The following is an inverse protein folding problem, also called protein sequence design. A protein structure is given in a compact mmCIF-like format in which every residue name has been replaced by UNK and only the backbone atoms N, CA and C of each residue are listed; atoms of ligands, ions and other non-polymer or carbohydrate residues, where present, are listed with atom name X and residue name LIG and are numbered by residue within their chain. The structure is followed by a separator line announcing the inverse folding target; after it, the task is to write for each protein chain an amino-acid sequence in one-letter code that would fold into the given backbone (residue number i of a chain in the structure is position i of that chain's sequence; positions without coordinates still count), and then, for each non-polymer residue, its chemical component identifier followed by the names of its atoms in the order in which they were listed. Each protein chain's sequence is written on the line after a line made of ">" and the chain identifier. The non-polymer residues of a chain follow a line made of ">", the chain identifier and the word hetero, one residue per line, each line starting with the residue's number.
data_IF_326629326141
#
_entry.id   IF_326629326141
#
_cell.length_a   1.000
_cell.length_b   1.000
_cell.length_c   1.000
_cell.angle_alpha   90.00
_cell.angle_beta   90.00
_cell.angle_gamma   90.00
#
_symmetry.space_group_name_H-M   'P 1'
#
loop_
_entity.id
_entity.type
_entity.pdbx_description
1 polymer ?
#
# COMPACT_ATOMS: atom_id res chain seq x y z
N UNK A 1 9.97 -26.79 -82.37
CA UNK A 1 8.94 -25.80 -81.98
C UNK A 1 8.48 -26.55 -80.83
N UNK A 2 9.19 -26.46 -79.67
CA UNK A 2 7.99 -26.79 -78.03
C UNK A 2 8.75 -25.87 -77.40
N UNK A 3 7.31 -25.25 -76.45
CA UNK A 3 7.77 -24.08 -75.52
C UNK A 3 7.90 -24.88 -74.11
N UNK A 4 8.83 -24.91 -73.76
CA UNK A 4 9.05 -25.55 -71.99
C UNK A 4 8.29 -24.30 -71.44
N UNK A 5 7.72 -24.42 -70.50
CA UNK A 5 7.16 -23.78 -69.09
C UNK A 5 8.03 -23.98 -68.20
N UNK A 6 8.60 -23.22 -67.06
CA UNK A 6 9.57 -23.09 -65.68
C UNK A 6 8.42 -23.89 -65.18
N UNK A 7 8.27 -25.15 -64.13
CA UNK A 7 8.13 -25.31 -62.59
C UNK A 7 8.48 -24.44 -62.13
N UNK A 8 7.98 -23.85 -61.22
CA UNK A 8 8.61 -23.02 -59.79
C UNK A 8 7.93 -24.25 -58.67
N UNK A 9 9.17 -25.27 -58.60
CA UNK A 9 9.22 -25.69 -57.47
C UNK A 9 9.99 -25.12 -56.46
N UNK A 10 9.61 -23.91 -55.75
CA UNK A 10 10.29 -23.62 -54.23
C UNK A 10 9.31 -22.90 -53.79
N UNK A 11 7.65 -23.41 -53.52
CA UNK A 11 7.28 -23.10 -52.26
C UNK A 11 7.70 -23.48 -51.00
N UNK A 12 8.72 -22.29 -50.08
CA UNK A 12 8.54 -22.64 -48.73
C UNK A 12 8.02 -22.84 -48.14
N UNK A 13 7.09 -24.11 -46.92
CA UNK A 13 6.89 -24.47 -46.18
C UNK A 13 6.43 -22.90 -45.42
N UNK A 14 5.45 -22.41 -45.45
CA UNK A 14 4.49 -21.36 -44.78
C UNK A 14 5.15 -21.83 -42.81
N UNK A 15 6.12 -20.95 -42.62
CA UNK A 15 6.47 -21.01 -41.82
C UNK A 15 4.99 -21.24 -40.44
N UNK A 16 4.69 -22.04 -39.66
CA UNK A 16 3.16 -22.35 -38.65
C UNK A 16 4.23 -20.89 -37.66
N UNK A 17 3.40 -19.80 -37.47
CA UNK A 17 3.67 -19.26 -36.42
C UNK A 17 3.22 -19.33 -35.35
N UNK A 18 4.18 -20.08 -34.78
CA UNK A 18 4.01 -20.88 -33.18
C UNK A 18 3.76 -20.07 -32.25
N UNK A 19 2.48 -19.96 -32.32
CA UNK A 19 1.42 -19.33 -31.27
C UNK A 19 1.84 -19.78 -29.68
N UNK A 20 2.30 -19.03 -29.20
CA UNK A 20 2.64 -19.42 -28.05
C UNK A 20 1.67 -20.14 -26.88
N UNK A 21 1.70 -21.26 -26.36
CA UNK A 21 0.42 -21.51 -26.09
C UNK A 21 -0.38 -20.48 -24.61
N UNK A 22 0.52 -19.25 -24.14
CA UNK A 22 0.16 -18.01 -23.36
C UNK A 22 -0.29 -17.60 -24.09
N UNK A 23 -0.94 -17.36 -25.16
CA UNK A 23 -1.12 -16.34 -26.13
C UNK A 23 -2.34 -16.78 -27.00
N UNK A 24 -2.84 -17.99 -26.57
CA UNK A 24 -4.14 -18.91 -26.99
C UNK A 24 -5.45 -19.07 -26.27
N UNK A 25 -5.35 -18.16 -25.44
CA UNK A 25 -7.03 -18.47 -24.09
C UNK A 25 -7.24 -17.55 -24.24
N UNK A 26 -7.10 -16.45 -24.59
CA UNK A 26 -8.23 -15.32 -24.34
C UNK A 26 -8.75 -14.47 -25.92
N UNK A 27 -8.15 -15.52 -26.86
CA UNK A 27 -8.85 -14.85 -28.50
C UNK A 27 -10.12 -14.32 -28.60
N UNK A 28 -10.97 -13.89 -28.24
CA UNK A 28 -12.52 -13.94 -28.73
C UNK A 28 -12.70 -12.06 -27.69
N UNK A 29 -12.33 -12.08 -26.14
CA UNK A 29 -13.39 -11.60 -25.41
C UNK A 29 -12.03 -10.21 -25.56
N UNK A 30 -12.92 -8.96 -25.68
CA UNK A 30 -11.90 -7.41 -25.73
C UNK A 30 -12.55 -6.50 -24.74
N UNK A 31 -13.78 -6.68 -24.61
CA UNK A 31 -14.49 -6.15 -23.12
C UNK A 31 -14.11 -6.35 -21.91
N UNK A 32 -14.20 -5.35 -20.73
CA UNK A 32 -13.84 -6.46 -19.56
C UNK A 32 -15.02 -6.43 -19.28
N UNK A 33 -16.85 -6.08 -19.09
CA UNK A 33 -17.97 -6.63 -19.17
C UNK A 33 -17.98 -8.23 -20.04
N UNK A 34 -17.45 -8.14 -20.93
CA UNK A 34 -17.54 -9.94 -21.34
C UNK A 34 -16.54 -10.71 -20.30
N UNK A 35 -15.47 -10.26 -20.32
CA UNK A 35 -14.36 -11.14 -19.32
C UNK A 35 -14.72 -11.45 -17.66
N UNK A 36 -15.70 -10.41 -17.29
CA UNK A 36 -16.37 -10.49 -15.66
C UNK A 36 -17.42 -11.71 -16.47
N UNK A 37 -18.09 -11.56 -16.77
CA UNK A 37 -19.50 -12.37 -17.02
C UNK A 37 -18.47 -13.82 -17.31
N UNK A 38 -17.97 -14.03 -18.12
CA UNK A 38 -17.10 -14.96 -18.52
C UNK A 38 -16.04 -15.63 -16.83
N UNK A 39 -15.93 -15.10 -15.94
CA UNK A 39 -14.86 -15.52 -14.89
C UNK A 39 -16.12 -15.59 -13.64
N UNK A 40 -17.00 -14.54 -13.53
CA UNK A 40 -18.66 -15.12 -12.96
C UNK A 40 -18.84 -16.65 -13.23
N UNK A 41 -18.93 -16.72 -14.61
CA UNK A 41 -19.66 -18.28 -14.83
C UNK A 41 -18.38 -19.03 -15.13
N UNK A 42 -17.00 -18.96 -15.25
CA UNK A 42 -16.28 -20.03 -14.99
C UNK A 42 -16.24 -21.14 -13.67
N UNK A 43 -16.44 -22.66 -13.79
CA UNK A 43 -16.11 -23.11 -12.86
C UNK A 43 -14.91 -23.83 -13.18
N UNK A 44 -14.22 -24.06 -13.61
CA UNK A 44 -12.81 -24.65 -13.82
C UNK A 44 -11.51 -23.61 -13.37
N UNK A 45 -11.37 -23.94 -12.91
CA UNK A 45 -9.67 -23.40 -11.94
C UNK A 45 -8.34 -22.93 -13.22
N UNK A 46 -8.57 -23.74 -14.41
CA UNK A 46 -7.35 -23.60 -15.37
C UNK A 46 -7.74 -21.94 -15.93
N UNK A 47 -9.08 -22.28 -16.10
CA UNK A 47 -10.20 -21.09 -17.36
C UNK A 47 -9.79 -19.81 -16.08
N UNK A 48 -10.46 -19.37 -15.02
CA UNK A 48 -10.48 -18.78 -14.17
C UNK A 48 -8.71 -18.64 -13.68
N UNK A 49 -7.64 -19.17 -13.89
CA UNK A 49 -5.98 -18.59 -13.83
C UNK A 49 -6.16 -18.10 -14.97
N UNK A 50 -6.68 -18.23 -16.20
CA UNK A 50 -5.93 -17.57 -17.57
C UNK A 50 -7.07 -16.56 -18.18
N UNK A 51 -7.93 -16.21 -17.06
CA UNK A 51 -8.74 -15.32 -17.58
C UNK A 51 -7.95 -14.43 -16.55
N UNK A 52 -7.70 -14.51 -14.85
CA UNK A 52 -6.85 -13.46 -14.65
C UNK A 52 -5.42 -12.72 -14.56
N UNK A 53 -5.04 -13.92 -15.84
CA UNK A 53 -3.46 -13.37 -16.60
C UNK A 53 -3.64 -12.46 -17.86
N UNK A 54 -5.19 -12.59 -18.24
CA UNK A 54 -5.55 -11.64 -19.14
C UNK A 54 -6.42 -10.60 -19.25
N UNK A 55 -6.87 -10.37 -17.94
CA UNK A 55 -8.14 -9.09 -17.30
C UNK A 55 -7.81 -8.21 -17.43
N UNK A 56 -6.78 -7.70 -17.62
CA UNK A 56 -5.80 -6.28 -17.81
C UNK A 56 -5.28 -6.23 -19.04
N UNK A 57 -5.70 -7.03 -20.31
CA UNK A 57 -5.74 -6.53 -21.41
C UNK A 57 -6.89 -6.42 -22.14
N UNK A 58 -8.08 -6.13 -21.35
CA UNK A 58 -8.84 -6.19 -21.58
C UNK A 58 -9.78 -4.68 -21.72
N UNK A 59 -10.65 -3.75 -22.98
CA UNK A 59 -10.76 -2.67 -22.51
C UNK A 59 -11.66 -2.47 -22.44
N UNK A 60 -11.64 -1.38 -20.63
CA UNK A 60 -12.93 -0.64 -19.94
C UNK A 60 -13.10 0.35 -20.66
N UNK A 61 -14.44 0.51 -20.79
CA UNK A 61 -15.69 1.36 -21.43
C UNK A 61 -15.25 2.88 -20.27
N UNK A 62 -14.54 3.20 -19.17
CA UNK A 62 -14.46 4.27 -18.18
C UNK A 62 -13.97 3.85 -16.66
N UNK A 63 -13.76 5.24 -16.31
CA UNK A 63 -13.25 4.92 -14.62
C UNK A 63 -13.74 3.84 -13.74
N UNK A 64 -15.04 3.88 -14.23
CA UNK A 64 -15.80 2.75 -13.25
C UNK A 64 -15.81 1.60 -13.30
N UNK A 65 -14.89 0.71 -14.39
CA UNK A 65 -14.85 -0.59 -14.86
C UNK A 65 -13.60 -0.51 -14.06
N UNK A 66 -12.93 0.29 -14.59
CA UNK A 66 -11.27 0.66 -13.66
C UNK A 66 -10.96 0.39 -12.39
N UNK A 67 -11.89 0.77 -11.84
CA UNK A 67 -11.93 0.52 -10.41
C UNK A 67 -12.42 -0.65 -10.17
N UNK A 68 -13.19 -0.63 -10.43
CA UNK A 68 -14.01 -2.43 -10.39
C UNK A 68 -12.96 -3.47 -10.44
N UNK A 69 -12.57 -3.65 -11.79
CA UNK A 69 -11.01 -4.20 -12.11
C UNK A 69 -10.21 -4.26 -10.97
N UNK A 70 -9.76 -3.01 -10.55
CA UNK A 70 -8.30 -3.20 -9.51
C UNK A 70 -8.69 -3.61 -8.02
N UNK A 71 -10.12 -3.65 -7.88
CA UNK A 71 -10.65 -3.81 -6.25
C UNK A 71 -11.44 -5.28 -7.00
N UNK A 72 -11.36 -5.91 -7.99
CA UNK A 72 -11.55 -7.39 -7.94
C UNK A 72 -10.49 -8.26 -8.01
N UNK A 73 -9.28 -7.55 -8.65
CA UNK A 73 -7.72 -8.46 -8.37
C UNK A 73 -7.67 -8.26 -7.12
N UNK A 74 -7.97 -6.75 -6.45
CA UNK A 74 -7.35 -7.14 -5.31
C UNK A 74 -8.21 -8.35 -3.81
N UNK A 75 -9.32 -8.60 -4.30
CA UNK A 75 -10.34 -9.37 -3.89
C UNK A 75 -10.12 -10.95 -3.91
N UNK A 76 -9.75 -11.49 -5.27
CA UNK A 76 -8.86 -12.12 -5.66
C UNK A 76 -7.42 -12.43 -5.35
N UNK A 77 -7.04 -11.71 -4.97
CA UNK A 77 -5.28 -12.41 -4.06
C UNK A 77 -5.34 -12.29 -2.71
N UNK A 78 -6.45 -11.77 -2.18
CA UNK A 78 -7.20 -11.86 -0.48
C UNK A 78 -6.24 -12.99 -0.47
N UNK A 79 -4.93 -13.22 0.71
CA UNK A 79 -4.66 -14.29 1.65
C UNK A 79 -4.06 -14.86 0.56
N UNK A 80 -3.40 -15.01 -0.46
CA UNK A 80 -2.24 -15.11 -1.24
C UNK A 80 -1.11 -15.85 -0.70
N UNK A 81 -0.42 -15.19 0.30
CA UNK A 81 0.78 -15.43 1.64
C UNK A 81 0.03 -16.22 2.66
N UNK A 82 -1.63 -16.65 2.70
CA UNK A 82 -1.45 -17.46 4.11
C UNK A 82 -1.97 -18.80 3.39
N UNK A 83 -1.25 -19.72 3.73
CA UNK A 83 -1.85 -21.15 3.44
C UNK A 83 -2.63 -21.88 4.25
N UNK A 84 -2.96 -21.12 5.73
CA UNK A 84 -4.51 -21.16 7.00
C UNK A 84 -5.92 -20.65 6.18
N UNK A 85 -5.44 -19.44 5.48
CA UNK A 85 -6.53 -18.68 5.47
C UNK A 85 -7.33 -19.46 4.24
N UNK A 86 -7.49 -20.42 3.55
CA UNK A 86 -7.89 -21.03 2.21
C UNK A 86 -8.45 -22.42 2.85
N UNK A 87 -8.64 -22.54 4.20
CA UNK A 87 -9.03 -23.88 4.68
C UNK A 87 -9.77 -23.54 5.64
N UNK A 88 -10.66 -22.29 5.67
CA UNK A 88 -12.15 -22.01 6.29
C UNK A 88 -13.10 -22.11 5.78
N UNK A 89 -14.11 -22.71 5.49
CA UNK A 89 -15.12 -22.90 5.22
C UNK A 89 -15.98 -21.75 5.27
N UNK A 90 -16.54 -21.03 4.17
CA UNK A 90 -17.31 -19.76 4.36
C UNK A 90 -17.02 -18.65 3.38
N UNK A 91 -16.41 -19.35 1.71
CA UNK A 91 -16.82 -18.31 0.73
C UNK A 91 -17.82 -18.94 -0.03
N UNK A 92 -19.18 -19.17 -0.09
CA UNK A 92 -20.30 -18.81 -0.88
C UNK A 92 -20.74 -17.93 -2.50
N UNK A 93 -19.33 -17.40 -2.54
CA UNK A 93 -19.27 -16.19 -3.77
C UNK A 93 -18.47 -16.41 -4.89
N UNK A 94 -18.27 -17.35 -4.54
CA UNK A 94 -17.01 -17.48 -5.71
C UNK A 94 -16.73 -18.73 -6.51
N UNK A 95 -17.81 -20.17 -5.66
CA UNK A 95 -18.06 -21.09 -6.05
C UNK A 95 -16.98 -22.25 -6.27
N UNK A 96 -16.57 -21.78 -5.29
CA UNK A 96 -14.76 -22.84 -4.81
C UNK A 96 -15.87 -24.25 -4.46
N UNK A 97 -16.86 -24.94 -4.58
CA UNK A 97 -17.09 -26.35 -4.12
C UNK A 97 -16.75 -27.65 -4.57
N UNK A 98 -15.95 -28.34 -4.27
CA UNK A 98 -15.48 -29.49 -4.50
C UNK A 98 -14.88 -30.41 -3.27
N UNK A 99 -14.95 -31.25 -2.80
CA UNK A 99 -14.60 -32.36 -1.70
C UNK A 99 -13.19 -33.03 -3.41
N UNK A 100 -13.11 -33.02 -4.37
CA UNK A 100 -12.39 -33.63 -5.22
C UNK A 100 -10.99 -32.87 -5.30
N UNK A 101 -9.87 -33.68 -5.74
CA UNK A 101 -8.44 -33.04 -5.98
C UNK A 101 -8.64 -32.98 -7.15
N UNK A 102 -9.23 -31.98 -7.91
CA UNK A 102 -9.19 -31.20 -9.11
C UNK A 102 -7.22 -31.79 -10.21
N UNK A 103 -7.88 -31.68 -11.10
CA UNK A 103 -6.51 -31.75 -12.41
C UNK A 103 -6.39 -30.32 -12.19
N UNK A 104 -4.90 -30.04 -12.15
CA UNK A 104 -4.80 -28.08 -12.18
C UNK A 104 -3.28 -28.24 -12.73
N UNK A 105 -3.19 -27.80 -13.85
CA UNK A 105 -1.43 -27.69 -14.50
C UNK A 105 -0.77 -28.85 -14.73
N UNK A 106 -2.09 -30.16 -15.51
CA UNK A 106 -1.46 -31.35 -15.27
C UNK A 106 -1.35 -31.85 -13.98
N UNK A 107 -1.68 -31.64 -12.59
CA UNK A 107 -1.30 -32.42 -11.01
C UNK A 107 -2.89 -32.07 -10.90
N UNK A 108 -2.92 -33.18 -9.74
CA UNK A 108 -3.96 -33.41 -8.78
C UNK A 108 -3.49 -32.27 -7.53
N UNK A 109 -4.29 -31.18 -7.45
CA UNK A 109 -4.23 -30.94 -6.46
C UNK A 109 -5.44 -30.00 -5.46
N UNK A 110 -4.96 -29.39 -3.96
CA UNK A 110 -5.91 -29.65 -3.51
C UNK A 110 -6.37 -28.18 -3.80
N UNK A 111 -8.16 -27.78 -3.59
CA UNK A 111 -8.70 -26.56 -4.17
C UNK A 111 -7.86 -25.21 -3.04
N UNK A 112 -7.33 -25.57 -1.89
CA UNK A 112 -6.52 -24.11 -0.94
C UNK A 112 -5.11 -24.01 -2.32
N UNK A 113 -4.60 -24.84 -2.56
CA UNK A 113 -3.39 -24.70 -3.44
C UNK A 113 -3.80 -24.03 -4.55
N UNK A 114 -4.65 -24.28 -5.36
CA UNK A 114 -5.15 -24.05 -6.59
C UNK A 114 -5.61 -22.44 -6.60
N UNK A 115 -6.37 -22.32 -5.50
CA UNK A 115 -7.20 -21.18 -5.22
C UNK A 115 -5.83 -19.68 -4.57
N UNK A 116 -4.53 -20.55 -3.96
CA UNK A 116 -3.75 -19.67 -3.45
C UNK A 116 -2.46 -19.39 -4.97
N UNK A 117 -2.51 -20.28 -5.66
CA UNK A 117 -1.90 -19.94 -7.37
C UNK A 117 -2.63 -18.99 -7.69
N UNK A 118 -4.07 -18.81 -7.82
CA UNK A 118 -4.71 -17.84 -8.46
C UNK A 118 -4.48 -16.56 -8.16
N UNK A 119 -4.43 -16.71 -6.89
CA UNK A 119 -4.71 -15.76 -5.49
C UNK A 119 -2.83 -14.53 -5.93
N UNK A 120 -2.54 -15.77 -5.99
CA UNK A 120 -1.00 -15.51 -6.34
C UNK A 120 -0.35 -14.60 -7.65
N UNK A 121 -1.10 -15.01 -8.64
CA UNK A 121 -1.38 -14.80 -10.17
C UNK A 121 -1.66 -13.82 -10.44
N UNK A 122 -3.02 -13.69 -9.66
CA UNK A 122 -3.54 -12.23 -9.51
C UNK A 122 -2.87 -10.76 -8.96
N UNK A 123 -2.43 -11.36 -7.56
CA UNK A 123 -1.31 -10.27 -6.88
C UNK A 123 -0.21 -9.53 -7.85
N UNK A 124 0.61 -10.43 -8.46
CA UNK A 124 1.73 -10.59 -9.60
C UNK A 124 1.22 -9.72 -10.75
N UNK A 125 0.04 -10.02 -11.30
CA UNK A 125 -0.41 -8.96 -12.30
C UNK A 125 -1.12 -7.87 -11.98
N UNK A 126 -1.69 -7.40 -10.76
CA UNK A 126 -2.11 -6.33 -10.20
C UNK A 126 -0.72 -5.40 -9.85
N UNK A 127 0.45 -6.36 -8.92
CA UNK A 127 1.29 -5.54 -8.67
C UNK A 127 2.34 -4.88 -10.17
N UNK A 128 2.02 -5.51 -11.61
CA UNK A 128 3.09 -4.97 -12.41
C UNK A 128 2.32 -4.32 -13.13
N UNK A 129 0.75 -4.02 -13.48
CA UNK A 129 0.08 -3.43 -13.90
C UNK A 129 -0.06 -2.02 -13.16
N UNK A 130 0.00 -1.99 -11.62
CA UNK A 130 -0.67 -1.03 -11.31
C UNK A 130 0.39 -0.12 -10.10
N UNK A 131 1.02 -1.13 -9.12
CA UNK A 131 2.48 -0.93 -8.22
C UNK A 131 3.45 -1.04 -8.91
N UNK A 132 3.67 -1.27 -10.14
CA UNK A 132 5.03 -0.81 -10.53
C UNK A 132 5.40 0.69 -11.42
N UNK A 133 6.54 1.49 -10.45
CA UNK A 133 7.05 1.97 -10.96
C UNK A 133 7.60 1.85 -12.21
N UNK A 134 6.76 2.61 -12.80
CA UNK A 134 7.88 2.61 -14.04
C UNK A 134 8.93 3.36 -13.89
N UNK A 135 10.24 3.06 -14.04
CA UNK A 135 11.76 3.83 -13.95
C UNK A 135 12.43 3.39 -13.10
N UNK A 136 14.15 3.46 -14.23
CA UNK A 136 15.06 2.83 -13.12
C UNK A 136 15.53 3.94 -12.24
N UNK A 137 14.94 4.84 -11.77
CA UNK A 137 15.85 6.62 -11.08
C UNK A 137 15.43 6.13 -9.51
N UNK A 138 16.57 6.03 -8.77
CA UNK A 138 16.66 5.36 -7.23
C UNK A 138 16.32 6.85 -6.54
N UNK A 139 15.95 7.87 -6.96
CA UNK A 139 15.37 8.98 -6.30
C UNK A 139 14.55 9.61 -6.55
N UNK A 140 13.31 9.17 -7.63
CA UNK A 140 12.02 9.56 -7.66
C UNK A 140 11.56 8.51 -7.63
N UNK A 141 10.30 8.56 -6.91
CA UNK A 141 9.20 7.67 -6.38
C UNK A 141 7.91 7.84 -7.87
N UNK A 142 7.97 6.73 -8.54
CA UNK A 142 6.88 6.89 -9.46
C UNK A 142 5.76 7.30 -9.27
N UNK A 143 5.08 8.02 -9.65
CA UNK A 143 3.94 8.66 -9.28
C UNK A 143 2.72 8.15 -10.29
N UNK A 144 2.75 7.16 -10.62
CA UNK A 144 2.29 6.97 -12.15
C UNK A 144 1.06 6.00 -11.42
N UNK A 145 1.12 5.35 -9.79
CA UNK A 145 0.13 5.03 -9.78
C UNK A 145 -0.97 5.11 -8.84
N UNK A 146 -0.50 6.63 -8.62
CA UNK A 146 -1.41 7.35 -7.53
C UNK A 146 -2.44 7.94 -8.17
N UNK A 147 -2.80 8.13 -9.63
CA UNK A 147 -4.00 8.86 -10.36
C UNK A 147 -4.90 7.18 -10.03
N UNK A 148 -4.56 5.87 -10.09
CA UNK A 148 -5.63 4.92 -10.42
C UNK A 148 -5.50 4.70 -8.75
N UNK A 149 -4.60 5.04 -7.80
CA UNK A 149 -4.57 4.69 -6.41
C UNK A 149 -5.56 5.53 -5.31
N UNK A 150 -5.39 6.95 -5.97
CA UNK A 150 -6.37 7.70 -5.33
C UNK A 150 -7.79 8.26 -5.70
N UNK A 151 -8.22 6.88 -6.59
CA UNK A 151 -9.93 7.30 -6.69
C UNK A 151 -10.15 6.85 -5.09
N UNK A 152 -11.23 7.15 -4.12
CA UNK A 152 -11.65 6.91 -2.74
C UNK A 152 -11.97 5.64 -2.58
N UNK A 153 -12.86 4.84 -3.48
CA UNK A 153 -12.79 2.91 -3.39
C UNK A 153 -11.59 2.26 -3.69
N UNK A 154 -10.93 2.92 -4.74
CA UNK A 154 -9.71 1.87 -4.92
C UNK A 154 -8.68 1.98 -3.15
N UNK A 155 -8.89 3.33 -3.28
CA UNK A 155 -7.75 3.66 -1.98
C UNK A 155 -8.29 3.08 -0.91
N UNK A 156 -9.35 2.86 -0.68
CA UNK A 156 -10.04 1.84 0.63
C UNK A 156 -9.57 0.26 0.66
N UNK A 157 -9.79 0.23 -0.84
CA UNK A 157 -9.59 -1.14 -0.89
C UNK A 157 -7.99 -1.92 -0.82
N UNK A 158 -7.24 -0.51 -1.40
CA UNK A 158 -5.54 -0.80 -0.45
C UNK A 158 -5.34 -0.72 0.52
N UNK A 159 -5.98 -0.15 1.42
CA UNK A 159 -5.61 -0.18 2.92
C UNK A 159 -6.65 -1.24 3.40
N UNK A 160 -7.39 -1.60 3.31
CA UNK A 160 -7.98 -3.07 3.38
C UNK A 160 -7.35 -4.32 2.75
N UNK A 161 -6.35 -4.00 1.86
CA UNK A 161 -5.82 -5.66 1.27
C UNK A 161 -4.46 -5.55 1.64
N UNK A 162 -3.83 -4.30 2.38
CA UNK A 162 -2.47 -4.13 3.28
C UNK A 162 -2.92 -3.60 4.64
N UNK A 163 -3.99 -4.63 5.05
CA UNK A 163 -3.96 -4.22 6.96
C UNK A 163 -3.29 -4.89 7.33
N UNK A 164 -2.97 -4.50 8.30
CA UNK A 164 -1.93 -5.21 9.44
C UNK A 164 -3.35 -6.57 10.15
N UNK A 165 -2.61 -7.62 9.80
CA UNK A 165 -3.31 -8.88 11.09
C UNK A 165 -2.10 -10.10 11.59
N UNK A 166 -1.97 -9.81 12.42
CA UNK A 166 -1.15 -10.44 13.78
C UNK A 166 -0.04 -9.14 13.61
N UNK A 167 1.37 -10.12 13.47
CA UNK A 167 2.47 -9.13 13.64
C UNK A 167 2.77 -8.87 12.45
N UNK A 168 2.49 -8.51 11.56
CA UNK A 168 2.61 -8.44 9.79
C UNK A 168 1.60 -7.81 9.03
N UNK A 169 1.59 -7.41 7.50
CA UNK A 169 0.69 -7.13 6.51
C UNK A 169 0.19 -7.88 6.50
N UNK A 170 -0.86 -7.77 6.11
CA UNK A 170 -1.52 -8.92 5.30
C UNK A 170 -1.31 -8.78 3.56
N UNK A 171 -1.56 -10.26 2.63
CA UNK A 171 -0.74 -9.90 1.74
C UNK A 171 0.49 -9.45 1.44
N UNK A 172 1.23 -9.41 2.13
CA UNK A 172 2.81 -8.45 2.00
C UNK A 172 3.95 -9.95 1.87
N UNK A 173 4.51 -10.35 0.92
CA UNK A 173 5.48 -11.70 1.10
C UNK A 173 6.49 -11.27 1.78
N UNK A 174 6.06 -11.75 3.38
CA UNK A 174 6.95 -11.89 4.18
C UNK A 174 8.23 -12.95 4.26
N UNK A 175 8.16 -14.04 3.55
CA UNK A 175 8.87 -15.14 3.21
C UNK A 175 10.09 -14.63 1.93
N UNK A 176 11.12 -13.64 2.80
CA UNK A 176 12.12 -13.25 1.52
C UNK A 176 11.93 -11.78 0.94
N UNK A 177 11.36 -11.14 1.80
CA UNK A 177 11.31 -9.64 0.96
C UNK A 177 12.34 -9.08 -0.15
N UNK A 178 13.52 -9.42 0.07
CA UNK A 178 14.83 -8.92 -0.86
C UNK A 178 14.67 -10.19 -2.02
N UNK A 179 14.61 -11.55 -2.17
CA UNK A 179 14.59 -12.29 -3.40
C UNK A 179 12.94 -12.46 -3.58
N UNK A 180 12.96 -11.38 -4.90
CA UNK A 180 12.26 -11.35 -5.38
C UNK A 180 11.72 -10.01 -6.12
N UNK A 181 11.70 -9.87 -7.44
CA UNK A 181 10.82 -8.73 -8.40
C UNK A 181 9.69 -8.18 -7.27
N UNK A 182 8.72 -9.02 -7.38
CA UNK A 182 7.29 -8.60 -6.41
C UNK A 182 7.41 -7.74 -5.19
N UNK A 183 7.77 -8.84 -4.44
CA UNK A 183 8.13 -7.74 -3.09
C UNK A 183 8.89 -6.98 -2.67
N UNK A 184 10.15 -6.07 -3.99
CA UNK A 184 10.49 -4.63 -3.61
C UNK A 184 9.52 -3.72 -4.46
N UNK A 185 9.09 -4.19 -5.70
CA UNK A 185 7.44 -3.23 -5.82
C UNK A 185 6.85 -2.70 -4.66
N UNK A 186 6.57 -3.62 -4.40
CA UNK A 186 4.95 -3.91 -2.89
C UNK A 186 5.78 -2.77 -1.45
N UNK A 187 7.40 -2.93 -1.12
CA UNK A 187 7.37 -2.33 -0.36
C UNK A 187 8.05 -0.99 -0.78
N UNK A 188 8.58 -0.91 -2.16
CA UNK A 188 8.32 0.35 -2.38
C UNK A 188 7.20 1.66 -2.62
N UNK A 189 5.98 0.96 -3.19
CA UNK A 189 4.52 1.22 -3.24
C UNK A 189 4.74 1.60 -1.73
N UNK A 190 4.26 0.75 -0.78
CA UNK A 190 3.66 1.05 0.59
C UNK A 190 4.50 2.24 1.31
N UNK A 191 6.16 2.12 1.02
CA UNK A 191 7.00 3.37 1.31
C UNK A 191 6.16 4.63 1.20
N UNK A 192 6.32 4.87 -0.41
CA UNK A 192 5.89 5.69 -1.18
C UNK A 192 4.61 6.33 -0.55
N UNK A 193 3.55 5.45 -0.82
CA UNK A 193 2.40 5.41 -0.19
C UNK A 193 1.92 6.15 1.07
N UNK A 194 2.73 5.69 1.64
CA UNK A 194 3.17 6.12 3.14
C UNK A 194 3.53 7.69 3.06
N UNK A 195 4.74 8.20 2.55
CA UNK A 195 4.94 9.41 1.93
C UNK A 195 4.03 10.45 1.76
N UNK A 196 3.22 10.26 0.78
CA UNK A 196 2.86 10.91 0.19
C UNK A 196 0.91 10.89 1.18
N UNK A 197 1.03 10.08 1.56
CA UNK A 197 0.03 10.35 3.50
C UNK A 197 0.37 11.53 3.66
N UNK A 198 1.59 11.87 4.22
CA UNK A 198 2.43 12.45 4.98
C UNK A 198 2.45 14.10 4.66
N UNK A 199 3.14 13.81 3.09
CA UNK A 199 3.91 14.75 2.60
C UNK A 199 2.75 15.72 1.47
N UNK A 200 1.48 15.44 1.43
CA UNK A 200 0.22 15.78 0.18
C UNK A 200 -0.01 17.06 0.59
N UNK A 201 -0.11 17.62 1.80
CA UNK A 201 0.03 19.29 1.76
C UNK A 201 1.67 20.15 0.83
N UNK A 202 2.84 19.23 1.39
CA UNK A 202 4.27 19.72 1.12
C UNK A 202 3.65 20.36 -0.22
N UNK A 203 3.71 19.04 -1.04
CA UNK A 203 3.14 19.09 -2.53
C UNK A 203 2.34 19.62 -3.32
N UNK A 204 1.35 20.30 -2.19
CA UNK A 204 0.03 21.34 -2.60
C UNK A 204 1.18 22.89 -2.92
N UNK A 205 1.91 23.47 -1.46
CA UNK A 205 2.22 24.65 -1.39
C UNK A 205 3.52 24.98 -2.27
N UNK A 206 4.56 24.07 -2.59
CA UNK A 206 5.81 24.17 -2.94
C UNK A 206 5.65 23.59 -4.85
N UNK A 207 5.59 25.11 -5.57
CA UNK A 207 6.02 24.86 -6.92
C UNK A 207 6.94 23.35 -7.43
N UNK A 208 7.25 23.02 -6.36
CA UNK A 208 8.06 20.89 -6.69
C UNK A 208 7.01 20.46 -8.16
N UNK A 209 6.20 20.87 -8.68
CA UNK A 209 5.30 20.25 -9.29
C UNK A 209 6.01 19.95 -10.94
N UNK A 210 7.20 20.90 -10.86
CA UNK A 210 8.35 20.71 -12.66
C UNK A 210 8.99 19.23 -12.53
N UNK A 211 8.87 18.16 -11.73
CA UNK A 211 9.02 17.13 -11.45
C UNK A 211 8.11 16.12 -11.57
N UNK A 212 6.81 16.24 -11.60
CA UNK A 212 5.61 15.84 -11.64
C UNK A 212 4.05 16.33 -12.59
N UNK A 213 4.26 15.35 -13.72
CA UNK A 213 3.73 15.85 -15.12
C UNK A 213 2.91 15.38 -14.82
N UNK A 214 1.41 15.36 -14.36
CA UNK A 214 0.41 14.33 -13.76
C UNK A 214 -0.50 15.14 -11.92
N UNK A 215 0.52 15.50 -11.26
CA UNK A 215 -0.44 14.89 -9.93
C UNK A 215 -0.60 16.68 -9.91
N UNK A 216 -0.47 17.47 -10.64
CA UNK A 216 -1.18 18.85 -10.78
C UNK A 216 -2.63 18.77 -9.95
N UNK A 217 -3.51 18.28 -11.52
CA UNK A 217 -5.08 18.22 -10.91
C UNK A 217 -5.29 17.68 -10.16
N UNK A 218 -4.65 15.93 -9.52
CA UNK A 218 -5.30 16.03 -8.50
C UNK A 218 -5.20 16.68 -7.25
N UNK A 219 -3.90 16.98 -7.37
CA UNK A 219 -3.22 17.91 -5.99
C UNK A 219 -4.25 19.28 -5.40
N UNK A 220 -4.56 19.64 -6.68
CA UNK A 220 -5.59 21.15 -7.61
C UNK A 220 -6.96 20.79 -7.02
N UNK A 221 -7.63 19.86 -6.74
CA UNK A 221 -8.78 19.56 -7.39
C UNK A 221 -9.43 18.53 -5.92
N UNK A 222 -8.60 18.13 -5.36
CA UNK A 222 -9.90 16.91 -4.32
C UNK A 222 -9.01 17.05 -2.76
N UNK A 223 -9.54 18.23 -2.43
CA UNK A 223 -9.49 18.20 -0.64
C UNK A 223 -10.51 17.43 -0.19
N UNK A 224 -10.91 16.22 -0.54
CA UNK A 224 -11.88 15.24 0.03
C UNK A 224 -10.60 14.05 0.23
N UNK A 225 -9.62 13.72 -1.06
CA UNK A 225 -8.73 13.00 -0.78
C UNK A 225 -7.21 13.21 0.51
N UNK A 226 -7.24 14.88 0.14
CA UNK A 226 -6.85 15.57 1.37
C UNK A 226 -6.92 15.08 2.49
N UNK A 227 -8.51 15.18 3.23
CA UNK A 227 -9.16 14.58 4.44
C UNK A 227 -8.74 13.20 4.50
N UNK A 228 -9.29 11.98 3.89
CA UNK A 228 -9.04 10.73 3.52
C UNK A 228 -7.55 10.68 3.79
N UNK A 229 -7.21 10.98 2.99
CA UNK A 229 -5.47 10.88 3.67
C UNK A 229 -4.57 11.17 5.30
N UNK A 230 -5.17 12.09 4.93
CA UNK A 230 -5.62 12.56 6.88
C UNK A 230 -5.66 11.89 8.23
N UNK A 231 -7.28 11.54 7.76
CA UNK A 231 -8.03 10.41 8.66
C UNK A 231 -7.66 9.16 8.71
N UNK A 232 -6.57 8.69 7.55
CA UNK A 232 -5.68 7.28 7.73
C UNK A 232 -4.45 7.57 8.09
N UNK A 233 -3.75 8.47 8.67
CA UNK A 233 -2.23 8.13 9.11
C UNK A 233 -1.87 7.48 9.89
N UNK A 234 -3.36 7.02 10.67
CA UNK A 234 -3.14 5.73 11.82
C UNK A 234 -2.72 4.53 11.17
N UNK A 235 -3.14 4.22 9.74
CA UNK A 235 -3.04 3.02 8.75
C UNK A 235 -1.40 3.16 8.18
N UNK A 236 -1.07 4.18 7.97
CA UNK A 236 0.44 4.29 7.03
C UNK A 236 1.16 4.49 8.50
N UNK A 237 1.33 4.62 9.72
CA UNK A 237 1.83 3.97 11.41
C UNK A 237 1.96 2.63 11.49
N UNK A 238 0.67 2.01 11.06
CA UNK A 238 0.78 0.52 10.99
C UNK A 238 1.63 -0.10 9.94
N UNK A 239 1.52 0.27 8.74
CA UNK A 239 2.37 0.14 8.02
C UNK A 239 3.48 0.14 7.76
N UNK A 240 4.20 1.49 7.88
CA UNK A 240 5.43 1.59 8.49
C UNK A 240 5.86 0.86 9.59
N UNK A 241 5.24 0.62 10.82
CA UNK A 241 5.84 -0.41 12.29
C UNK A 241 5.85 -1.69 11.44
N UNK A 242 4.63 -2.05 10.53
CA UNK A 242 5.05 -3.47 10.27
C UNK A 242 6.37 -4.04 8.88
N UNK A 243 6.34 -2.62 8.02
CA UNK A 243 7.32 -2.54 7.75
C UNK A 243 9.17 -2.48 8.24
N UNK A 244 8.97 -2.27 9.57
CA UNK A 244 10.22 -1.99 10.55
C UNK A 244 10.80 -0.62 10.26
N UNK A 245 9.68 0.50 9.65
CA UNK A 245 10.37 1.66 9.21
C UNK A 245 9.61 2.66 10.03
N UNK A 246 9.12 2.29 11.03
CA UNK A 246 8.27 3.15 12.24
C UNK A 246 9.27 4.46 12.47
N UNK A 247 10.26 4.57 12.55
CA UNK A 247 11.60 5.25 12.50
C UNK A 247 11.88 6.45 11.87
N UNK A 248 10.81 6.32 10.64
CA UNK A 248 11.42 7.63 9.43
C UNK A 248 10.26 8.66 10.21
N UNK A 249 9.66 8.27 10.95
CA UNK A 249 8.69 9.54 11.44
C UNK A 249 9.17 10.24 12.74
N UNK A 250 10.46 10.22 12.73
CA UNK A 250 11.06 10.87 14.03
C UNK A 250 12.15 12.10 12.71
N UNK A 251 12.33 11.76 11.93
CA UNK A 251 13.44 12.88 11.42
C UNK A 251 12.38 13.63 10.32
N UNK A 252 11.26 13.80 10.64
CA UNK A 252 10.51 14.47 9.64
C UNK A 252 9.18 15.70 10.41
N UNK A 253 8.82 16.95 9.54
CA UNK A 253 8.16 17.62 10.14
C UNK A 253 7.02 17.42 10.24
N UNK A 254 6.28 16.55 10.36
CA UNK A 254 4.98 15.88 10.06
C UNK A 254 3.99 15.91 11.37
N UNK A 255 3.08 16.75 11.18
CA UNK A 255 2.13 16.84 12.40
C UNK A 255 1.42 15.84 12.58
N UNK A 256 1.00 15.16 14.02
CA UNK A 256 0.65 13.53 14.46
C UNK A 256 -0.77 14.38 14.88
N UNK A 257 -1.51 13.93 14.54
CA UNK A 257 -2.97 14.04 15.70
C UNK A 257 -3.34 12.96 16.26
N UNK A 258 -4.16 13.07 17.26
CA UNK A 258 -4.56 12.03 18.40
C UNK A 258 -5.08 11.18 18.55
N UNK A 259 -5.24 10.22 16.99
CA UNK A 259 -5.01 8.84 16.20
C UNK A 259 -4.04 8.58 15.83
N UNK A 260 -2.89 9.42 15.43
CA UNK A 260 -1.54 9.00 15.38
C UNK A 260 -0.86 8.55 16.89
N UNK A 261 -1.28 9.25 17.78
CA UNK A 261 -0.42 8.63 19.02
C UNK A 261 -1.42 8.01 19.61
N UNK A 262 -2.26 7.54 19.55
CA UNK A 262 -3.41 6.41 19.96
C UNK A 262 -2.88 5.18 19.48
N UNK A 263 -2.50 5.32 18.28
CA UNK A 263 -1.80 4.19 17.51
C UNK A 263 -0.61 3.95 17.81
N UNK A 264 0.17 4.92 17.58
CA UNK A 264 1.57 4.39 18.80
C UNK A 264 1.41 3.59 19.89
N UNK A 265 0.41 4.11 20.56
CA UNK A 265 0.88 3.48 22.11
C UNK A 265 0.10 2.08 21.98
N UNK A 266 -0.84 2.14 21.15
CA UNK A 266 -1.32 0.87 20.80
C UNK A 266 -0.19 -0.03 20.13
N UNK A 267 0.30 0.18 19.48
CA UNK A 267 1.68 -0.53 18.94
C UNK A 267 2.70 -0.93 19.58
N UNK A 268 2.85 -0.20 20.84
CA UNK A 268 4.03 -0.04 21.85
C UNK A 268 3.66 -1.04 22.84
N UNK A 269 2.63 -1.10 23.57
CA UNK A 269 2.16 -1.52 24.70
C UNK A 269 0.94 -2.77 24.19
N UNK A 270 1.04 -2.96 22.80
CA UNK A 270 0.40 -4.14 22.52
C UNK A 270 1.21 -5.49 21.94
N UNK A 271 2.41 -5.23 21.90
CA UNK A 271 3.16 -5.67 21.37
C UNK A 271 4.31 -6.81 22.49
N UNK A 272 4.12 -7.76 22.71
CA UNK A 272 4.99 -8.36 23.61
C UNK A 272 6.71 -8.49 23.34
N UNK A 273 7.16 -7.89 23.81
CA UNK A 273 8.87 -8.11 23.42
C UNK A 273 9.85 -8.61 24.62
N UNK A 274 11.05 -8.81 24.04
CA UNK A 274 11.76 -9.94 24.73
C UNK A 274 12.27 -9.31 25.85
N UNK A 275 13.06 -8.27 25.94
CA UNK A 275 13.70 -7.77 26.83
C UNK A 275 13.44 -6.39 27.48
N UNK A 276 12.35 -6.50 28.22
CA UNK A 276 11.46 -5.58 29.41
C UNK A 276 12.69 -5.44 30.41
N UNK A 277 13.28 -4.54 30.60
CA UNK A 277 14.00 -4.64 31.83
C UNK A 277 13.26 -3.89 33.32
N UNK A 278 13.00 -4.97 34.20
CA UNK A 278 11.90 -4.54 35.51
C UNK A 278 12.72 -5.07 36.29
N UNK A 279 12.62 -4.52 37.59
CA UNK A 279 13.12 -4.36 38.95
C UNK A 279 12.76 -5.70 39.30
N UNK A 280 13.34 -5.98 39.71
CA UNK A 280 12.98 -7.26 41.17
C UNK A 280 13.56 -7.52 42.11
N UNK A 281 13.31 -8.07 43.43
CA UNK A 281 13.88 -8.25 44.84
C UNK A 281 15.27 -8.24 44.58
N UNK A 282 15.91 -8.81 43.23
CA UNK A 282 17.19 -9.28 43.00
C UNK A 282 17.71 -8.58 41.80
N UNK A 283 17.52 -7.59 41.67
CA UNK A 283 17.83 -6.49 40.96
C UNK A 283 17.31 -6.08 39.54
N UNK A 284 18.07 -5.65 38.66
CA UNK A 284 17.28 -5.17 37.28
C UNK A 284 17.49 -6.45 36.47
N UNK A 285 16.49 -7.17 36.12
CA UNK A 285 16.10 -8.59 34.70
C UNK A 285 15.43 -7.88 34.01
N UNK A 286 15.92 -8.77 32.64
CA UNK A 286 15.21 -8.89 31.62
C UNK A 286 14.64 -9.37 31.47
N UNK A 287 12.62 -9.01 31.28
CA UNK A 287 11.82 -10.06 31.28
C UNK A 287 11.17 -10.22 29.72
N UNK A 288 10.65 -11.36 29.33
CA UNK A 288 9.95 -11.42 28.51
C UNK A 288 8.07 -10.78 28.87
N UNK A 289 7.63 -10.35 27.94
CA UNK A 289 6.45 -9.89 28.10
C UNK A 289 5.63 -8.56 27.35
N UNK A 290 4.67 -7.99 27.69
CA UNK A 290 4.08 -7.02 27.04
C UNK A 290 3.96 -5.77 28.16
N UNK A 291 4.45 -4.34 27.77
CA UNK A 291 5.28 -2.96 28.35
C UNK A 291 3.64 -2.50 29.17
N UNK A 292 4.01 -2.41 30.17
CA UNK A 292 3.48 -1.45 30.95
C UNK A 292 3.02 -0.16 30.96
N UNK A 293 3.99 0.76 30.46
CA UNK A 293 4.38 1.84 30.07
C UNK A 293 4.83 1.91 29.41
N UNK A 294 4.89 3.30 28.23
CA UNK A 294 6.03 4.08 26.97
C UNK A 294 7.30 3.99 27.12
N UNK A 295 7.60 4.64 28.58
CA UNK A 295 9.10 4.52 29.01
C UNK A 295 9.61 3.21 28.91
N UNK A 296 9.08 2.20 30.03
CA UNK A 296 9.25 0.61 30.01
C UNK A 296 9.87 0.27 28.23
N UNK A 297 8.36 0.17 27.35
CA UNK A 297 8.34 0.15 26.02
C UNK A 297 9.78 0.51 25.28
N UNK A 298 9.89 1.68 25.57
CA UNK A 298 11.34 2.48 24.94
C UNK A 298 12.33 2.04 25.30
N UNK A 299 12.75 1.53 27.01
CA UNK A 299 13.80 1.01 27.45
C UNK A 299 13.93 -0.68 26.83
N UNK A 300 13.03 -0.93 26.36
CA UNK A 300 12.59 -2.35 26.05
C UNK A 300 13.10 -2.46 24.61
N UNK A 301 13.32 -1.34 23.88
CA UNK A 301 13.50 -0.90 22.75
C UNK A 301 12.32 -1.17 21.33
N UNK A 302 11.04 -0.64 22.13
CA UNK A 302 9.73 -0.60 20.87
C UNK A 302 9.93 1.07 20.05
N UNK A 303 10.25 0.49 18.90
CA UNK A 303 10.41 2.01 17.78
C UNK A 303 9.05 2.58 17.70
N UNK A 304 8.01 2.48 18.06
CA UNK A 304 6.65 3.17 17.94
C UNK A 304 6.45 3.67 19.87
N UNK A 305 7.48 3.27 20.46
CA UNK A 305 7.01 4.14 21.98
C UNK A 305 8.28 5.30 22.02
N UNK A 306 9.86 4.34 21.14
CA UNK A 306 10.42 6.01 20.84
C UNK A 306 10.07 6.87 20.18
N UNK A 307 8.95 6.99 19.01
CA UNK A 307 8.22 7.74 17.88
C UNK A 307 7.38 9.05 18.72
N UNK A 308 6.75 7.99 19.26
CA UNK A 308 5.97 8.56 20.60
C UNK A 308 6.48 9.63 21.95
N UNK A 309 7.09 8.96 22.32
CA UNK A 309 7.67 9.91 23.27
C UNK A 309 8.72 11.35 22.99
N UNK A 310 9.43 11.22 21.48
CA UNK A 310 9.80 11.64 20.73
C UNK A 310 8.89 13.05 20.27
N UNK A 311 7.80 12.89 19.36
CA UNK A 311 6.84 13.61 19.05
C UNK A 311 6.06 14.38 20.52
N UNK A 312 5.77 13.16 21.36
CA UNK A 312 5.06 14.41 22.70
C UNK A 312 5.87 15.05 23.18
N UNK A 313 7.37 15.07 23.34
CA UNK A 313 8.51 16.14 24.00
C UNK A 313 8.64 17.47 23.03
N UNK A 314 8.57 17.04 21.61
CA UNK A 314 8.62 18.18 20.38
C UNK A 314 7.38 19.02 20.30
N UNK A 315 6.44 18.17 20.54
CA UNK A 315 4.87 19.33 20.52
C UNK A 315 4.95 19.67 22.10
N UNK A 316 5.30 19.35 22.66
CA UNK A 316 5.34 20.33 24.09
C UNK A 316 6.03 21.67 24.28
N UNK A 317 7.49 20.88 23.87
CA UNK A 317 8.64 22.14 23.84
C UNK A 317 8.29 23.61 22.72
N UNK A 318 7.57 22.64 21.29
CA UNK A 318 6.97 23.90 20.43
C UNK A 318 5.35 24.54 20.89
N UNK A 319 4.72 24.25 22.46
CA UNK A 319 3.41 24.73 22.54
C UNK A 319 3.96 25.73 23.39
N UNK A 320 4.89 25.42 24.74
CA UNK A 320 5.82 26.39 25.53
C UNK A 320 6.71 27.62 24.47
N UNK A 321 7.43 27.38 23.44
CA UNK A 321 7.90 28.43 22.60
C UNK A 321 6.86 29.44 22.36
N UNK A 322 5.70 28.89 21.75
CA UNK A 322 4.33 29.38 21.05
C UNK A 322 4.02 30.66 22.21
N UNK A 323 4.03 30.00 23.58
CA UNK A 323 3.22 30.50 24.66
C UNK A 323 4.20 31.59 24.81
N UNK A 324 5.69 31.67 24.99
CA UNK A 324 6.43 32.45 25.30
C UNK A 324 6.49 33.51 24.16
N UNK A 325 6.69 33.01 22.90
CA UNK A 325 6.07 34.02 22.02
C UNK A 325 5.04 35.34 21.79
N UNK A 326 4.08 34.89 22.67
CA UNK A 326 3.00 35.08 22.69
C UNK A 326 2.89 36.13 23.91
N UNK A 327 3.73 35.85 25.01
CA UNK A 327 4.03 36.58 25.93
C UNK A 327 4.52 38.11 25.86
N UNK A 328 5.81 37.45 24.79
CA UNK A 328 6.34 38.79 24.39
C UNK A 328 6.06 39.53 23.58
N UNK A 329 4.97 39.45 22.52
CA UNK A 329 4.52 40.17 21.58
C UNK A 329 3.42 41.02 22.63
N UNK A 330 2.82 40.22 23.47
CA UNK A 330 1.98 41.19 24.25
C UNK A 330 2.86 42.02 25.72
N UNK A 331 3.80 41.65 25.57
CA UNK A 331 4.97 42.61 26.32
C UNK A 331 5.25 44.38 25.66
N UNK A 332 5.52 43.82 23.99
CA UNK A 332 5.73 44.64 23.62
C UNK A 332 4.31 45.40 22.63
N UNK A 333 3.70 44.87 23.22
CA UNK A 333 1.91 45.74 22.54
C UNK A 333 1.66 46.49 23.46
N UNK A 334 1.86 46.19 24.91
CA UNK A 334 1.84 47.06 26.12
C UNK A 334 3.04 48.32 26.07
N UNK A 335 4.00 47.85 26.15
CA UNK A 335 5.11 48.74 26.30
C UNK A 335 4.24 50.12 25.14
N UNK A 336 4.18 49.98 24.10
CA UNK A 336 4.08 50.68 22.82
C UNK A 336 2.74 51.44 23.62
N UNK A 337 1.70 50.51 24.29
CA UNK A 337 0.81 51.60 24.46
C UNK A 337 0.69 52.65 25.48
N UNK A 338 1.99 52.19 26.50
CA UNK A 338 2.12 52.84 27.84
C UNK A 338 2.93 54.48 26.97
N UNK A 339 3.93 53.85 26.38
CA UNK A 339 4.93 55.01 25.67
C UNK A 339 3.69 55.56 24.72
N UNK A 340 2.95 55.62 24.28
CA UNK A 340 1.74 56.52 23.80
C UNK A 340 1.21 57.18 24.68
N UNK A 341 0.47 56.28 25.56
CA UNK A 341 -0.45 57.38 26.96
C UNK A 341 0.78 58.45 27.15
N UNK A 342 2.43 58.14 27.52
CA UNK A 342 2.94 58.99 28.22
C UNK A 342 3.48 59.91 27.59
N UNK A 343 3.13 60.00 25.91
CA UNK A 343 3.77 61.13 25.29
C UNK A 343 1.93 62.50 25.16
N UNK A 344 1.11 61.82 24.93
CA UNK A 344 -0.57 62.09 25.30
C UNK A 344 -0.34 63.02 26.82
N UNK A 345 0.18 62.56 28.05
CA UNK A 345 0.00 63.32 29.33
C UNK A 345 0.79 64.27 29.12
N UNK A 346 2.07 64.30 28.45
CA UNK A 346 3.41 65.41 28.59
C UNK A 346 3.12 66.35 27.59
N UNK A 347 1.45 66.71 27.20
CA UNK A 347 1.30 67.47 26.38
C UNK A 347 -0.18 68.38 26.95
#
# INVERSE_FOLDING_TARGET
>A
MATHAPTNEDAAPAREEGHHPLLSVTSSMTLWREWKQEFGAATEAGRKRDLILGGYTMQVAGAEEEVERDCLYMEVADGHNDTGSFNRAGERGLGWHSDSRPFFLGERRSWPEIRQRIARDAFEVFARERLRSHETHPTIPSWAWVEHIFVPEVFRKVLWFFRREGGGIRNYPHRHPERGFYPRIVRAFLMDLCEVGWKFEQYRGHGLAPHLPGMRHILERDSRMQMLLFARRDRFIEILDSLDEIILLLGQSWEFDTACFLKLEQLALGTELSDIPRLTENGLRKERGVPRSMEEAALAGSKAAIVYLYRQRTEAQMALLREQDKALQAKLDAEERLEVLSQEEGR
#
